data_IF_804597966706
#
_entry.id   IF_804597966706
#
_cell.length_a   1.000
_cell.length_b   1.000
_cell.length_c   1.000
_cell.angle_alpha   90.00
_cell.angle_beta   90.00
_cell.angle_gamma   90.00
#
_symmetry.space_group_name_H-M   'P 1'
#
loop_
_entity.id
_entity.type
_entity.pdbx_description
1 polymer ?
#
# COMPACT_ATOMS: atom_id res chain seq x y z
N UNK A 1 -25.54 4.00 -14.27
CA UNK A 1 -25.84 4.79 -12.45
C UNK A 1 -25.50 5.92 -12.88
N UNK A 2 -26.40 6.97 -11.61
CA UNK A 2 -26.37 8.00 -11.28
C UNK A 2 -24.55 8.14 -10.43
N UNK A 3 -23.77 9.16 -10.91
CA UNK A 3 -22.64 9.77 -10.17
C UNK A 3 -22.84 10.37 -8.72
N UNK A 4 -23.08 9.55 -7.70
CA UNK A 4 -23.20 10.19 -6.14
C UNK A 4 -22.26 10.87 -5.77
N UNK A 5 -20.73 10.54 -5.75
CA UNK A 5 -19.23 11.42 -5.34
C UNK A 5 -18.65 11.00 -6.37
N UNK A 6 -17.25 11.78 -6.36
CA UNK A 6 -16.27 11.83 -7.12
C UNK A 6 -14.80 12.42 -6.59
N UNK A 7 -13.57 11.80 -6.50
CA UNK A 7 -12.79 12.39 -6.00
C UNK A 7 -11.60 11.99 -7.17
N UNK A 8 -10.94 12.88 -7.84
CA UNK A 8 -9.81 12.82 -8.77
C UNK A 8 -8.23 13.33 -7.80
N UNK A 9 -7.59 11.75 -7.72
CA UNK A 9 -6.29 12.66 -7.50
C UNK A 9 -5.30 11.76 -8.47
N UNK A 10 -4.37 11.67 -8.77
CA UNK A 10 -3.40 11.43 -10.41
C UNK A 10 -2.47 10.17 -9.88
N UNK A 11 -2.24 10.39 -7.98
CA UNK A 11 -1.75 9.57 -7.31
C UNK A 11 -2.27 8.22 -7.02
N UNK A 12 -3.58 8.10 -7.30
CA UNK A 12 -4.57 7.01 -6.67
C UNK A 12 -4.37 5.79 -7.39
N UNK A 13 -4.23 4.79 -6.86
CA UNK A 13 -3.66 3.43 -7.70
C UNK A 13 -4.69 2.42 -6.79
N UNK A 14 -5.05 1.33 -7.55
CA UNK A 14 -5.06 0.14 -7.07
C UNK A 14 -6.85 -0.09 -6.59
N UNK A 15 -6.89 0.27 -4.96
CA UNK A 15 -7.64 0.06 -3.90
C UNK A 15 -8.38 1.33 -3.51
N UNK A 16 -9.19 1.50 -2.58
CA UNK A 16 -10.42 2.14 -2.01
C UNK A 16 -10.97 1.57 -0.94
N UNK A 17 -11.38 2.03 0.18
CA UNK A 17 -12.45 2.00 1.25
C UNK A 17 -13.48 3.21 1.95
N UNK A 18 -15.09 2.93 1.10
CA UNK A 18 -16.14 4.13 2.03
C UNK A 18 -15.47 3.42 3.19
N UNK A 19 -15.50 4.69 3.94
CA UNK A 19 -16.17 4.52 5.35
C UNK A 19 -17.08 4.97 5.78
N UNK A 20 -17.89 4.26 7.27
CA UNK A 20 -19.19 4.56 7.31
C UNK A 20 -19.42 5.92 7.82
N UNK A 21 -18.01 7.01 8.24
CA UNK A 21 -18.44 8.22 8.65
C UNK A 21 -18.66 9.21 7.29
N UNK A 22 -18.84 8.02 5.89
CA UNK A 22 -18.51 8.89 4.58
C UNK A 22 -17.61 9.80 4.25
N UNK A 23 -16.34 9.68 4.71
CA UNK A 23 -14.97 9.73 4.45
C UNK A 23 -14.80 8.46 3.47
N UNK A 24 -13.71 8.35 2.35
CA UNK A 24 -12.99 7.69 1.86
C UNK A 24 -11.25 7.96 2.59
N UNK A 25 -10.87 6.37 2.54
CA UNK A 25 -9.69 5.45 3.12
C UNK A 25 -8.81 5.46 0.92
N UNK A 26 -7.82 5.71 0.89
CA UNK A 26 -7.36 5.55 -0.76
C UNK A 26 -5.88 5.34 -0.45
N UNK A 27 -5.45 4.04 -1.44
CA UNK A 27 -4.20 4.03 -1.44
C UNK A 27 -3.62 5.24 -3.10
N UNK A 28 -2.60 5.55 -2.52
CA UNK A 28 -1.98 6.95 -3.47
C UNK A 28 -0.35 6.23 -3.72
N UNK A 29 0.22 6.74 -4.25
CA UNK A 29 1.65 6.98 -4.71
C UNK A 29 2.16 8.23 -3.92
N UNK A 30 3.56 8.34 -3.33
CA UNK A 30 4.16 8.94 -3.12
C UNK A 30 5.66 8.93 -3.62
N UNK A 31 6.28 10.28 -4.79
CA UNK A 31 7.86 9.79 -5.16
C UNK A 31 9.03 10.28 -4.42
N UNK A 32 9.78 8.90 -3.61
CA UNK A 32 10.97 9.28 -2.40
C UNK A 32 11.85 9.38 -3.76
N UNK A 33 12.65 10.22 -2.77
CA UNK A 33 13.84 11.07 -3.43
C UNK A 33 14.66 10.15 -3.77
N UNK A 34 16.08 10.62 -4.82
CA UNK A 34 17.05 9.72 -5.15
C UNK A 34 17.74 9.14 -3.99
N UNK A 35 17.77 9.86 -3.20
CA UNK A 35 18.96 9.38 -1.99
C UNK A 35 18.33 8.35 -0.93
N UNK A 36 16.99 7.74 -1.32
CA UNK A 36 15.76 7.17 -0.17
C UNK A 36 15.91 5.84 -1.56
N UNK A 37 15.82 5.62 -2.50
CA UNK A 37 15.44 5.05 -3.51
C UNK A 37 17.00 4.43 -4.07
N UNK A 38 18.18 4.95 -3.78
CA UNK A 38 19.72 4.53 -3.61
C UNK A 38 19.55 3.11 -2.36
N UNK A 39 18.82 3.56 -1.69
CA UNK A 39 18.98 2.39 -0.20
C UNK A 39 17.92 0.99 -0.50
N UNK A 40 17.11 1.25 -1.82
CA UNK A 40 15.84 0.15 -1.12
C UNK A 40 16.75 -0.99 -2.04
N UNK A 41 16.32 -2.12 -1.63
CA UNK A 41 17.43 -3.64 -2.17
C UNK A 41 16.20 -3.91 -3.11
N UNK A 42 17.16 -5.15 -4.35
CA UNK A 42 16.39 -6.08 -4.99
C UNK A 42 16.21 -5.06 -6.47
N UNK A 43 15.06 -5.43 -7.07
CA UNK A 43 14.35 -5.59 -8.49
C UNK A 43 15.51 -5.70 -9.88
N UNK A 44 14.57 -5.56 -10.54
CA UNK A 44 15.63 -5.41 -11.97
C UNK A 44 15.86 -3.78 -12.31
N UNK A 45 17.01 -3.69 -12.69
CA UNK A 45 17.34 -2.21 -13.46
C UNK A 45 16.80 -2.20 -14.74
N UNK A 46 16.37 -1.42 -15.25
CA UNK A 46 15.93 -1.10 -16.48
C UNK A 46 16.23 0.45 -17.05
N UNK A 47 17.00 0.71 -18.03
CA UNK A 47 17.69 2.21 -18.10
C UNK A 47 16.58 2.56 -18.76
N UNK A 48 15.31 2.01 -19.12
CA UNK A 48 13.93 3.00 -19.76
C UNK A 48 13.12 3.39 -18.49
N UNK A 49 13.18 2.92 -17.25
CA UNK A 49 12.22 3.01 -16.28
C UNK A 49 12.45 4.66 -15.73
N UNK A 50 11.52 5.31 -15.41
CA UNK A 50 11.50 6.42 -14.65
C UNK A 50 12.45 6.56 -13.40
N UNK A 51 13.20 7.72 -13.25
CA UNK A 51 14.08 8.15 -12.31
C UNK A 51 13.68 7.81 -10.46
N UNK A 52 12.60 8.09 -10.39
CA UNK A 52 11.65 8.28 -9.69
C UNK A 52 11.19 6.73 -9.09
N UNK A 53 11.45 6.91 -7.91
CA UNK A 53 10.56 5.78 -7.49
C UNK A 53 9.39 5.78 -6.33
N UNK A 54 8.31 5.24 -6.43
CA UNK A 54 7.25 5.37 -5.70
C UNK A 54 7.19 4.48 -4.58
N UNK A 55 5.91 5.43 -3.23
CA UNK A 55 6.29 4.62 -2.18
C UNK A 55 4.55 4.43 -1.82
N UNK A 56 4.31 3.80 -1.34
CA UNK A 56 2.69 3.75 -1.29
C UNK A 56 2.47 4.64 0.46
N UNK A 57 1.70 5.20 0.29
CA UNK A 57 1.02 6.04 1.70
C UNK A 57 -0.85 6.03 1.13
N UNK A 58 -1.69 5.80 2.59
CA UNK A 58 -2.65 5.61 2.38
C UNK A 58 -3.05 6.91 2.99
N UNK A 59 -3.96 7.74 2.19
CA UNK A 59 -4.75 8.88 2.24
C UNK A 59 -6.04 8.84 2.83
N UNK A 60 -6.96 9.59 4.22
CA UNK A 60 -8.21 9.53 4.18
C UNK A 60 -8.66 10.95 3.83
N UNK A 61 -10.22 10.62 2.90
CA UNK A 61 -10.28 12.22 1.94
C UNK A 61 -11.59 12.38 2.65
N UNK A 62 -12.43 13.37 3.29
CA UNK A 62 -13.82 13.31 3.38
C UNK A 62 -14.52 14.05 2.50
N UNK A 63 -16.00 13.71 2.28
CA UNK A 63 -16.89 14.04 1.15
C UNK A 63 -16.83 15.35 0.18
N UNK A 64 -15.52 16.23 0.88
CA UNK A 64 -15.73 17.55 0.21
C UNK A 64 -14.43 17.39 -0.86
N UNK A 65 -13.53 16.64 -0.47
CA UNK A 65 -12.58 15.87 -1.51
C UNK A 65 -10.93 16.18 -0.74
N UNK A 66 -11.24 16.50 0.47
CA UNK A 66 -10.14 17.20 1.28
C UNK A 66 -9.54 16.11 1.92
N UNK A 67 -7.86 16.21 1.85
CA UNK A 67 -7.69 14.74 2.67
C UNK A 67 -7.18 15.29 4.14
N UNK A 68 -7.71 14.55 5.14
CA UNK A 68 -7.96 14.75 6.63
C UNK A 68 -7.25 14.02 7.48
N UNK A 69 -6.41 12.76 6.78
CA UNK A 69 -5.53 12.42 7.30
C UNK A 69 -4.41 11.13 6.71
N UNK A 70 -2.94 11.19 6.98
CA UNK A 70 -2.16 10.63 5.66
C UNK A 70 -1.28 9.54 6.41
N UNK A 71 -0.82 8.17 6.29
CA UNK A 71 0.16 7.60 6.76
C UNK A 71 0.55 7.01 5.51
N UNK A 72 2.26 7.55 5.52
CA UNK A 72 3.19 7.10 4.97
C UNK A 72 3.64 5.89 5.45
N UNK A 73 3.63 4.94 4.76
CA UNK A 73 3.57 3.22 4.72
C UNK A 73 5.01 3.15 4.18
N UNK A 74 5.34 3.55 3.74
CA UNK A 74 7.15 3.47 3.25
C UNK A 74 7.88 3.63 4.35
N UNK A 75 7.68 4.80 5.00
CA UNK A 75 8.66 5.71 6.40
C UNK A 75 8.73 3.92 6.85
N UNK A 76 7.69 3.38 7.19
CA UNK A 76 7.87 2.80 8.22
C UNK A 76 7.97 0.96 7.82
N UNK A 77 8.54 0.15 6.60
CA UNK A 77 9.17 -0.65 6.23
C UNK A 77 10.64 -0.71 6.21
N UNK A 78 11.02 -1.81 6.30
CA UNK A 78 12.72 -1.57 6.56
C UNK A 78 13.38 -2.37 4.94
N UNK A 79 14.37 -1.13 4.08
CA UNK A 79 14.84 -1.45 3.34
C UNK A 79 15.38 -2.94 2.81
N UNK A 80 15.92 -3.77 4.22
CA UNK A 80 16.78 -4.65 3.98
C UNK A 80 15.90 -5.96 4.02
N UNK A 81 14.36 -5.57 4.51
CA UNK A 81 13.61 -6.84 4.58
C UNK A 81 12.53 -6.73 3.43
N UNK A 82 12.07 -5.75 2.88
CA UNK A 82 11.09 -5.27 2.43
C UNK A 82 12.03 -5.42 0.58
N UNK A 83 12.44 -6.34 0.34
CA UNK A 83 13.58 -6.60 -0.82
C UNK A 83 12.39 -6.67 -2.47
N UNK A 84 12.98 -5.79 -3.13
CA UNK A 84 11.81 -6.23 -4.51
C UNK A 84 12.10 -7.23 -5.28
N UNK A 85 11.20 -7.64 -5.49
CA UNK A 85 11.35 -9.37 -5.90
C UNK A 85 12.35 -9.33 -7.50
N UNK A 86 13.53 -10.09 -8.06
CA UNK A 86 13.83 -9.62 -9.14
C UNK A 86 13.36 -10.10 -10.54
N UNK A 87 12.18 -10.02 -10.55
CA UNK A 87 11.36 -10.09 -11.82
C UNK A 87 10.81 -8.79 -11.93
N UNK A 88 10.90 -7.72 -11.02
CA UNK A 88 9.99 -6.29 -11.00
C UNK A 88 10.79 -5.66 -11.35
N UNK A 89 10.55 -4.36 -11.78
CA UNK A 89 11.65 -3.10 -12.03
C UNK A 89 11.43 -2.67 -11.01
N UNK A 90 12.20 -1.26 -10.72
CA UNK A 90 12.48 -0.32 -9.70
C UNK A 90 11.67 0.88 -9.14
N UNK A 91 10.73 1.06 -10.41
CA UNK A 91 9.40 1.96 -10.89
C UNK A 91 8.81 2.40 -9.37
N UNK A 92 8.78 1.06 -8.48
CA UNK A 92 7.75 1.39 -7.26
C UNK A 92 8.17 0.37 -6.27
N UNK A 93 8.65 0.46 -5.01
CA UNK A 93 8.84 0.06 -4.12
C UNK A 93 8.32 -1.67 -3.60
N UNK A 94 6.86 -1.33 -3.20
CA UNK A 94 6.04 -2.04 -2.90
C UNK A 94 4.82 -2.34 -3.30
N UNK A 95 4.54 -1.08 -3.99
CA UNK A 95 2.94 -1.60 -5.31
C UNK A 95 1.66 -2.31 -4.13
N UNK A 96 1.62 -1.10 -3.49
CA UNK A 96 -0.04 -1.44 -2.91
C UNK A 96 -1.23 -2.02 -3.90
N UNK A 97 -1.26 -3.08 -3.75
CA UNK A 97 -2.49 -3.83 -4.73
C UNK A 97 -3.47 -3.79 -3.90
N UNK A 98 -4.15 -4.25 -2.41
CA UNK A 98 -4.90 -4.14 -1.72
C UNK A 98 -5.06 -3.08 -0.17
N UNK A 99 -6.11 -2.30 -0.15
CA UNK A 99 -6.46 -1.95 1.33
C UNK A 99 -7.73 -2.01 1.49
N UNK A 100 -7.29 -3.30 2.90
CA UNK A 100 -8.95 -3.10 3.25
C UNK A 100 -8.70 -3.07 5.13
N UNK A 101 -10.10 -3.39 6.00
CA UNK A 101 -10.08 -3.01 7.14
C UNK A 101 -9.59 -4.62 7.90
N UNK A 102 -9.43 -4.14 9.15
CA UNK A 102 -9.34 -5.46 9.68
C UNK A 102 -10.54 -5.22 10.73
N UNK A 103 -10.92 -5.99 11.56
CA UNK A 103 -12.25 -6.24 12.34
C UNK A 103 -12.11 -5.02 13.48
N UNK A 104 -10.94 -4.79 13.63
CA UNK A 104 -10.45 -4.03 14.69
C UNK A 104 -9.89 -2.20 13.56
N UNK A 105 -10.04 -2.32 12.95
CA UNK A 105 -10.74 -1.12 11.92
C UNK A 105 -9.00 -0.32 12.12
N UNK A 106 -8.10 -1.16 11.69
CA UNK A 106 -6.51 -0.53 11.64
C UNK A 106 -6.35 -1.63 9.71
N UNK A 107 -5.36 -0.91 9.03
CA UNK A 107 -5.65 -1.39 7.91
C UNK A 107 -4.85 -2.55 7.67
N UNK A 108 -5.11 -3.41 6.79
CA UNK A 108 -5.11 -4.73 6.10
C UNK A 108 -4.30 -4.51 4.92
N UNK A 109 -2.83 -4.26 4.39
CA UNK A 109 -2.31 -3.75 3.38
C UNK A 109 -1.77 -5.03 2.65
N UNK A 110 -1.92 -4.89 1.19
CA UNK A 110 -1.05 -6.14 0.41
C UNK A 110 -0.23 -5.36 -0.67
N UNK A 111 1.16 -5.82 -0.50
CA UNK A 111 2.45 -5.28 -1.52
C UNK A 111 2.95 -6.23 -2.38
N UNK A 112 2.73 -6.26 -3.44
CA UNK A 112 2.58 -7.02 -4.69
C UNK A 112 4.29 -7.41 -4.48
N UNK A 113 5.38 -5.94 -5.24
CA UNK A 113 6.95 -6.23 -5.38
C UNK A 113 7.81 -7.16 -3.98
N UNK A 114 7.13 -7.38 -3.09
CA UNK A 114 7.83 -8.00 -1.89
C UNK A 114 7.04 -8.69 -1.45
N UNK A 115 6.02 -9.62 -1.65
CA UNK A 115 5.26 -9.90 -1.05
C UNK A 115 4.59 -10.65 -0.02
N UNK A 116 4.72 -9.10 0.40
CA UNK A 116 4.23 -8.64 1.98
C UNK A 116 2.98 -8.21 2.45
N UNK A 117 2.35 -9.04 2.79
CA UNK A 117 0.94 -8.70 3.74
C UNK A 117 1.31 -8.08 5.11
N UNK A 118 0.57 -6.77 5.27
CA UNK A 118 0.61 -6.32 6.89
C UNK A 118 -0.35 -5.84 7.18
N UNK A 119 -0.65 -5.64 8.55
CA UNK A 119 -1.74 -5.07 9.18
C UNK A 119 -0.81 -3.62 9.87
N UNK A 120 -1.26 -2.48 9.61
CA UNK A 120 -1.10 -1.13 10.35
C UNK A 120 -1.81 -0.37 10.53
N UNK A 121 -1.14 0.03 12.15
CA UNK A 121 -2.18 0.79 13.36
C UNK A 121 -2.69 2.11 12.55
N UNK A 122 -4.20 2.02 12.14
CA UNK A 122 -4.99 3.67 12.35
C UNK A 122 -4.08 4.64 12.82
N UNK A 123 -3.66 4.32 14.22
CA UNK A 123 -3.83 4.97 14.94
C UNK A 123 -2.29 5.99 15.23
N UNK A 124 -0.96 4.86 14.66
CA UNK A 124 -0.19 5.49 14.93
C UNK A 124 0.85 5.15 13.55
N UNK A 125 -0.02 4.54 12.90
CA UNK A 125 0.77 4.31 11.10
C UNK A 125 1.92 3.08 11.43
N UNK A 126 2.21 2.39 12.63
CA UNK A 126 3.05 1.59 12.16
C UNK A 126 2.89 0.25 11.89
N UNK A 127 3.49 -0.49 11.62
CA UNK A 127 3.25 -2.19 11.27
C UNK A 127 3.24 -3.07 12.72
N UNK A 128 2.20 -3.93 13.18
CA UNK A 128 1.74 -4.51 14.05
C UNK A 128 1.89 -5.91 13.91
N UNK A 129 1.71 -6.68 12.66
CA UNK A 129 2.15 -7.54 12.23
C UNK A 129 2.22 -7.68 10.62
N UNK A 130 3.51 -8.41 10.03
CA UNK A 130 3.38 -8.83 8.59
C UNK A 130 4.16 -9.75 8.60
N UNK A 131 3.60 -10.77 7.27
CA UNK A 131 3.38 -11.86 6.52
C UNK A 131 3.71 -11.77 5.01
N UNK A 132 4.31 -13.27 5.00
CA UNK A 132 4.43 -13.24 2.95
C UNK A 132 5.86 -13.82 2.14
N UNK A 133 7.01 -13.11 2.57
CA UNK A 133 8.49 -13.54 1.68
C UNK A 133 8.41 -14.50 1.82
N UNK A 134 8.84 -15.51 0.90
CA UNK A 134 9.00 -17.02 1.12
C UNK A 134 7.91 -18.22 1.19
N UNK A 135 7.06 -17.97 1.60
CA UNK A 135 5.27 -18.48 2.02
C UNK A 135 4.52 -18.46 0.34
N UNK A 136 3.92 -16.78 -0.19
CA UNK A 136 3.86 -16.45 -0.78
C UNK A 136 4.35 -15.51 -2.56
N UNK A 137 3.81 -15.07 -3.24
CA UNK A 137 4.40 -14.64 -4.19
C UNK A 137 3.43 -13.34 -5.39
N UNK A 138 3.79 -12.59 -5.34
CA UNK A 138 3.00 -11.34 -5.93
C UNK A 138 1.61 -11.11 -4.96
N UNK A 139 1.04 -11.85 -4.28
CA UNK A 139 -0.47 -11.90 -3.97
C UNK A 139 -1.17 -10.53 -4.13
N UNK A 140 -2.28 -10.65 -4.27
CA UNK A 140 -3.54 -10.00 -4.34
C UNK A 140 -4.52 -9.98 -3.20
N UNK A 141 -5.04 -9.14 -3.18
CA UNK A 141 -6.59 -9.24 -2.55
C UNK A 141 -6.80 -9.43 -1.19
N UNK A 142 -5.76 -8.82 0.15
CA UNK A 142 -5.74 -9.46 1.37
C UNK A 142 -7.14 -9.12 1.95
N UNK A 143 -8.09 -9.62 2.42
CA UNK A 143 -8.92 -9.66 3.10
C UNK A 143 -9.32 -10.06 4.85
N UNK A 144 -9.49 -9.32 5.75
CA UNK A 144 -9.87 -9.94 7.02
C UNK A 144 -10.96 -10.68 7.36
N UNK A 145 -11.00 -11.50 8.11
CA UNK A 145 -12.42 -12.61 7.86
C UNK A 145 -12.63 -12.67 9.45
N UNK A 146 -14.21 -12.36 9.51
CA UNK A 146 -14.83 -12.49 11.04
C UNK A 146 -14.11 -13.49 12.00
N UNK A 147 -13.75 -14.99 11.68
CA UNK A 147 -12.84 -15.46 12.45
C UNK A 147 -11.38 -15.20 12.65
N UNK A 148 -11.06 -14.03 12.43
CA UNK A 148 -9.57 -13.46 12.62
C UNK A 148 -8.55 -14.25 11.48
N UNK A 149 -9.59 -15.13 10.56
CA UNK A 149 -8.19 -15.12 9.81
C UNK A 149 -7.96 -14.06 8.25
N UNK A 150 -6.90 -14.48 7.38
CA UNK A 150 -6.87 -13.58 6.22
C UNK A 150 -6.80 -14.79 5.43
N UNK A 151 -7.83 -13.73 4.51
CA UNK A 151 -7.81 -14.69 3.10
C UNK A 151 -6.86 -14.08 2.00
N UNK A 152 -6.21 -14.37 1.34
CA UNK A 152 -5.96 -13.83 -0.09
C UNK A 152 -5.48 -14.42 -1.25
N UNK A 153 -5.58 -14.10 -2.61
CA UNK A 153 -5.35 -14.63 -3.47
C UNK A 153 -3.67 -14.87 -4.04
N UNK A 154 -3.14 -15.93 -4.15
CA UNK A 154 -1.98 -16.22 -4.36
C UNK A 154 -1.64 -16.17 -5.88
#
# INVERSE_FOLDING_TARGET
GNKVWEYRNPWLHHDFQRQLNGNTIVLVWEELSTEFSDTVQGGNVNEEEPEVMLGDVIIEVDSDGNTVNEWKLWQKLDVAKEVICPLHGRREWTHGNSLKLTNDNDFLVSFRTVSTIGIVSRETGEFTWKWGPGEVSHQHHATHLANGNVLLFD
#
